data_IF_961463538875
#
_entry.id   IF_961463538875
#
_cell.length_a   1.000
_cell.length_b   1.000
_cell.length_c   1.000
_cell.angle_alpha   90.00
_cell.angle_beta   90.00
_cell.angle_gamma   90.00
#
_symmetry.space_group_name_H-M   'P 1'
#
loop_
_entity.id
_entity.type
_entity.pdbx_description
1 polymer ?
#
# COMPACT_ATOMS: atom_id res chain seq x y z
N UNK A 1 11.65 -10.66 15.00
CA UNK A 1 10.59 -10.79 13.44
C UNK A 1 9.74 -9.68 13.85
N UNK A 2 9.44 -8.31 12.73
CA UNK A 2 8.52 -7.49 13.05
C UNK A 2 7.35 -7.90 11.85
N UNK A 3 6.48 -7.27 11.72
CA UNK A 3 5.19 -6.97 11.04
C UNK A 3 5.25 -5.76 10.23
N UNK A 4 5.46 -5.57 9.06
CA UNK A 4 5.57 -4.11 8.46
C UNK A 4 4.30 -3.93 7.72
N UNK A 5 3.40 -3.08 7.59
CA UNK A 5 2.22 -2.76 7.30
C UNK A 5 2.61 -1.55 6.10
N UNK A 6 2.51 -1.97 4.75
CA UNK A 6 2.63 -1.09 3.44
C UNK A 6 1.75 -0.59 2.90
N UNK A 7 1.63 0.44 2.51
CA UNK A 7 0.30 1.22 1.68
C UNK A 7 0.89 2.56 1.03
N UNK A 8 0.02 2.80 -0.10
CA UNK A 8 0.73 4.19 -0.66
C UNK A 8 -1.10 4.52 -0.20
N UNK A 9 -0.58 6.36 -0.25
CA UNK A 9 -2.09 7.32 0.04
C UNK A 9 -1.48 8.58 -1.09
N UNK A 10 -3.17 8.60 -1.70
CA UNK A 10 -3.64 9.64 -1.77
C UNK A 10 -3.79 10.95 -0.77
N UNK A 11 -5.22 10.70 -0.76
CA UNK A 11 -6.25 12.05 0.14
C UNK A 11 -7.40 11.32 1.35
N UNK A 12 -7.05 9.91 1.69
CA UNK A 12 -7.82 8.96 2.04
C UNK A 12 -7.90 8.92 3.60
N UNK A 13 -7.79 9.66 4.09
CA UNK A 13 -7.51 10.43 5.38
C UNK A 13 -8.54 9.60 6.30
N UNK A 14 -9.64 9.46 6.29
CA UNK A 14 -10.55 8.75 7.21
C UNK A 14 -10.13 7.28 7.23
N UNK A 15 -9.63 6.42 5.99
CA UNK A 15 -9.60 4.79 5.85
C UNK A 15 -8.15 4.69 6.23
N UNK A 16 -6.71 5.71 6.19
CA UNK A 16 -5.91 5.67 6.92
C UNK A 16 -5.97 6.22 8.35
N UNK A 17 -6.92 6.85 9.24
CA UNK A 17 -6.97 6.49 10.57
C UNK A 17 -7.52 5.45 10.87
N UNK A 18 -8.79 4.42 10.26
CA UNK A 18 -9.23 3.29 10.21
C UNK A 18 -8.10 2.30 10.69
N UNK A 19 -7.39 2.19 9.09
CA UNK A 19 -6.26 1.37 9.07
C UNK A 19 -5.00 1.45 10.55
N UNK A 20 -5.08 2.57 10.82
CA UNK A 20 -4.31 2.30 12.00
C UNK A 20 -4.58 2.06 13.29
N UNK A 21 -5.58 2.34 13.27
CA UNK A 21 -6.39 1.98 14.54
C UNK A 21 -6.64 0.37 14.54
N UNK A 22 -7.24 -0.32 13.42
CA UNK A 22 -7.62 -1.91 13.25
C UNK A 22 -6.15 -2.58 13.58
N UNK A 23 -4.69 -2.16 12.37
CA UNK A 23 -4.07 -2.78 12.49
C UNK A 23 -2.46 -2.41 13.71
N UNK A 24 -3.21 -1.09 14.59
CA UNK A 24 -1.96 -1.27 15.62
C UNK A 24 -1.51 -2.01 16.54
N UNK A 25 -2.64 -2.95 16.80
CA UNK A 25 -2.10 -3.89 17.90
C UNK A 25 -1.54 -5.25 17.35
N UNK A 26 -1.31 -5.24 15.67
CA UNK A 26 -1.01 -6.53 15.08
C UNK A 26 0.99 -5.88 14.59
N UNK A 27 0.72 -5.06 13.74
CA UNK A 27 1.83 -4.14 13.58
C UNK A 27 2.95 -3.26 13.91
N UNK A 28 4.34 -4.01 13.63
CA UNK A 28 5.30 -2.89 14.39
C UNK A 28 5.60 -1.70 13.54
N UNK A 29 5.42 -1.31 12.24
CA UNK A 29 5.81 -0.29 12.17
C UNK A 29 4.38 -0.11 10.13
N UNK A 30 4.16 0.99 10.02
CA UNK A 30 3.66 1.73 8.71
C UNK A 30 4.10 2.18 8.58
N UNK A 31 4.07 1.82 6.72
CA UNK A 31 5.17 2.68 5.72
C UNK A 31 3.85 3.23 4.86
N UNK A 32 3.86 4.51 4.39
CA UNK A 32 2.76 4.69 3.97
C UNK A 32 3.59 5.71 2.82
N UNK A 33 3.54 5.28 1.74
CA UNK A 33 4.16 5.93 0.38
C UNK A 33 3.22 7.17 -0.48
N UNK A 34 3.37 8.25 -1.06
CA UNK A 34 2.77 9.05 -1.76
C UNK A 34 3.45 9.81 -2.58
N UNK A 35 2.96 9.99 -3.60
CA UNK A 35 3.26 10.86 -4.96
C UNK A 35 2.72 12.04 -4.92
N UNK A 36 4.13 13.62 -5.55
CA UNK A 36 3.67 14.30 -6.03
C UNK A 36 2.80 14.78 -7.29
N UNK A 37 2.70 13.31 -8.02
CA UNK A 37 1.30 13.23 -8.89
C UNK A 37 0.52 12.69 -8.70
N UNK A 38 -0.34 12.71 -9.69
CA UNK A 38 -1.76 11.87 -9.36
C UNK A 38 -1.37 10.49 -10.65
N UNK A 39 -2.29 9.41 -10.59
CA UNK A 39 -2.28 8.38 -11.90
C UNK A 39 -2.17 8.71 -12.90
N UNK A 40 -3.19 10.09 -13.39
CA UNK A 40 -3.15 10.96 -14.54
C UNK A 40 -2.08 11.48 -15.15
N UNK A 41 -0.80 11.93 -14.09
CA UNK A 41 0.12 12.60 -14.07
C UNK A 41 0.34 13.84 -13.70
N UNK A 42 -0.89 14.67 -13.39
CA UNK A 42 -1.00 15.91 -12.72
C UNK A 42 -0.54 16.12 -11.85
N UNK A 43 0.35 17.11 -11.39
CA UNK A 43 0.96 17.47 -10.14
C UNK A 43 -0.16 17.63 -9.22
N UNK A 44 0.36 17.28 -7.96
CA UNK A 44 -0.35 17.38 -6.97
C UNK A 44 0.60 17.98 -5.29
N UNK A 45 -0.01 18.39 -4.23
CA UNK A 45 0.58 18.62 -2.90
C UNK A 45 0.55 16.94 -2.38
N UNK A 46 1.40 17.24 -1.11
CA UNK A 46 1.58 16.09 -0.21
C UNK A 46 0.42 16.62 0.85
N UNK A 47 -0.37 15.68 0.80
CA UNK A 47 -1.43 15.58 1.63
C UNK A 47 -1.31 14.92 3.35
N UNK A 48 -0.90 13.94 2.88
CA UNK A 48 0.10 12.90 4.18
C UNK A 48 0.50 13.60 4.73
N UNK A 49 0.16 13.73 6.44
CA UNK A 49 1.42 14.04 7.59
C UNK A 49 0.89 13.55 9.07
N UNK A 50 1.82 13.08 9.02
CA UNK A 50 2.22 12.05 10.55
C UNK A 50 1.50 12.91 11.64
N UNK A 51 1.51 13.90 11.66
CA UNK A 51 1.09 15.10 13.18
C UNK A 51 -0.44 14.90 12.71
N UNK A 52 -1.16 14.28 11.94
CA UNK A 52 -2.51 14.39 12.11
C UNK A 52 -2.71 13.10 12.62
N UNK A 53 -2.07 11.87 12.30
CA UNK A 53 -2.11 10.94 13.46
C UNK A 53 -1.18 10.53 14.97
N UNK A 54 -1.36 11.43 16.05
CA UNK A 54 -0.44 11.65 17.29
C UNK A 54 -0.10 10.44 17.67
N UNK A 55 -0.78 9.23 18.10
CA UNK A 55 -1.25 8.09 18.35
C UNK A 55 -0.11 6.87 18.04
N UNK A 56 0.04 7.13 16.46
CA UNK A 56 0.81 6.38 15.80
C UNK A 56 2.27 6.83 15.22
N UNK A 57 2.04 8.09 15.81
CA UNK A 57 3.37 8.95 14.60
C UNK A 57 4.63 7.88 14.84
N UNK A 58 4.62 7.62 16.21
CA UNK A 58 6.30 6.45 16.06
C UNK A 58 6.17 5.96 15.66
N UNK A 59 5.24 5.07 14.80
CA UNK A 59 5.41 3.87 13.67
C UNK A 59 5.15 4.07 12.33
N UNK A 60 4.94 5.32 12.17
CA UNK A 60 4.91 5.79 10.87
C UNK A 60 6.23 6.05 10.11
N UNK A 61 6.30 5.22 9.04
CA UNK A 61 7.48 5.74 7.70
C UNK A 61 7.00 6.53 6.80
N UNK A 62 6.91 7.76 6.47
CA UNK A 62 6.08 8.82 5.22
C UNK A 62 7.45 8.85 3.82
N UNK A 63 7.06 7.77 2.85
CA UNK A 63 7.74 7.99 1.83
C UNK A 63 7.72 8.99 1.01
N UNK A 64 8.37 9.78 0.23
CA UNK A 64 7.90 10.89 -0.65
C UNK A 64 8.51 10.48 -2.13
N UNK A 65 7.48 10.59 -3.42
CA UNK A 65 7.74 10.59 -4.64
C UNK A 65 7.89 12.13 -5.09
N UNK A 66 9.05 12.14 -5.94
CA UNK A 66 9.05 13.51 -6.07
C UNK A 66 9.18 13.59 -7.72
N UNK A 67 9.46 12.28 -8.78
CA UNK A 67 9.65 12.21 -9.49
C UNK A 67 8.95 10.83 -10.46
N UNK A 68 8.01 10.99 -11.64
CA UNK A 68 7.84 10.45 -12.41
C UNK A 68 8.59 9.29 -12.60
N UNK A 69 8.15 7.86 -12.97
CA UNK A 69 8.88 6.35 -13.31
C UNK A 69 9.68 7.14 -14.69
N UNK A 70 10.51 6.27 -15.28
CA UNK A 70 11.35 6.92 -16.21
C UNK A 70 10.16 6.05 -17.52
N UNK A 71 9.71 5.07 -17.33
CA UNK A 71 8.93 4.74 -19.02
C UNK A 71 8.03 5.22 -18.83
N UNK A 72 7.74 6.15 -18.84
CA UNK A 72 6.35 7.26 -18.77
C UNK A 72 6.47 7.72 -20.29
N UNK A 73 5.23 7.02 -21.06
CA UNK A 73 5.37 7.57 -22.82
C UNK A 73 5.40 9.37 -22.92
N UNK A 74 5.98 9.89 -23.26
CA UNK A 74 6.29 11.44 -23.36
C UNK A 74 6.06 11.67 -24.76
N UNK A 75 5.16 12.14 -25.66
CA UNK A 75 4.92 12.92 -26.72
C UNK A 75 3.53 13.64 -26.79
N UNK A 76 2.82 14.14 -28.19
CA UNK A 76 2.51 16.02 -28.28
C UNK A 76 0.92 15.13 -27.89
N UNK A 77 0.70 13.85 -28.87
CA UNK A 77 -0.53 13.28 -28.72
C UNK A 77 -0.48 12.12 -28.11
N UNK A 78 -0.89 11.24 -26.64
CA UNK A 78 -1.39 10.32 -26.28
C UNK A 78 -2.46 9.48 -26.52
N UNK A 79 -2.99 8.51 -26.82
CA UNK A 79 -4.03 7.84 -27.36
C UNK A 79 -4.32 7.51 -25.60
N UNK A 80 -5.30 6.83 -26.06
CA UNK A 80 -5.93 6.00 -24.36
C UNK A 80 -5.14 5.29 -24.13
N UNK A 81 -4.59 4.44 -24.77
CA UNK A 81 -3.90 3.22 -24.57
C UNK A 81 -2.56 3.84 -23.66
N UNK A 82 -1.84 4.85 -24.25
CA UNK A 82 -0.45 5.41 -23.66
C UNK A 82 -0.86 6.29 -22.14
N UNK A 83 -2.53 6.66 -22.24
CA UNK A 83 -2.74 7.39 -21.06
C UNK A 83 -2.97 6.36 -19.83
N UNK A 84 -3.59 4.99 -20.69
CA UNK A 84 -3.43 3.55 -19.42
C UNK A 84 -2.33 3.41 -19.25
N UNK A 85 -1.23 3.35 -19.82
CA UNK A 85 0.12 2.64 -19.74
C UNK A 85 0.52 3.84 -18.44
N UNK A 86 0.56 4.99 -19.09
CA UNK A 86 1.17 5.52 -18.19
C UNK A 86 0.92 5.65 -16.44
N UNK A 87 -0.65 5.46 -16.54
CA UNK A 87 -1.27 5.72 -15.02
C UNK A 87 -0.55 4.36 -14.11
N UNK A 88 -1.06 3.02 -15.09
CA UNK A 88 -0.53 1.92 -14.60
C UNK A 88 1.17 1.89 -14.36
N UNK A 89 2.06 2.82 -15.18
CA UNK A 89 3.48 3.27 -14.27
C UNK A 89 3.72 3.79 -13.36
N UNK A 90 2.99 4.62 -13.05
CA UNK A 90 2.86 5.68 -11.96
C UNK A 90 2.57 4.93 -10.67
N UNK A 91 1.29 3.90 -10.64
CA UNK A 91 0.90 3.00 -10.17
C UNK A 91 1.76 2.39 -9.45
N UNK A 92 2.48 1.59 -10.29
CA UNK A 92 3.40 0.20 -9.93
C UNK A 92 4.63 1.27 -9.42
N UNK A 93 5.50 2.41 -9.92
CA UNK A 93 6.15 2.84 -9.36
C UNK A 93 6.08 3.33 -8.06
N UNK A 94 5.08 3.62 -7.65
CA UNK A 94 4.80 4.14 -6.02
C UNK A 94 4.34 2.83 -5.17
N UNK A 95 4.57 1.39 -5.76
CA UNK A 95 4.40 0.22 -5.22
C UNK A 95 5.91 0.18 -4.86
N UNK A 96 6.60 0.20 -6.06
CA UNK A 96 7.69 -0.18 -5.54
C UNK A 96 8.60 0.45 -5.30
N UNK A 97 8.02 1.97 -5.08
CA UNK A 97 9.05 3.12 -3.81
C UNK A 97 8.74 2.16 -2.68
N UNK A 98 7.75 2.07 -2.27
CA UNK A 98 7.32 1.26 -0.36
C UNK A 98 8.89 0.28 -0.46
N UNK A 99 9.58 -0.18 -1.46
CA UNK A 99 11.00 -1.30 -1.17
C UNK A 99 11.70 -0.50 -0.79
N UNK A 100 11.98 0.50 -0.86
CA UNK A 100 13.13 1.38 -0.28
C UNK A 100 13.69 1.59 1.16
N UNK A 101 12.16 1.72 1.79
CA UNK A 101 12.30 1.63 3.34
C UNK A 101 12.31 0.06 3.74
N UNK A 102 12.03 -1.02 3.00
CA UNK A 102 12.56 -2.12 3.49
C UNK A 102 13.82 -2.35 4.02
N UNK A 103 15.13 -1.96 3.63
CA UNK A 103 16.34 -2.23 3.10
C UNK A 103 17.09 -1.67 4.82
N UNK A 104 15.82 -1.44 5.50
CA UNK A 104 15.78 -1.14 7.28
C UNK A 104 15.47 -1.67 7.94
N UNK A 105 15.35 -2.86 7.43
CA UNK A 105 14.19 -4.68 8.02
C UNK A 105 14.96 -5.48 7.84
N UNK A 106 15.10 -6.69 8.60
CA UNK A 106 15.43 -7.99 8.72
C UNK A 106 14.54 -8.75 7.18
N UNK A 107 15.31 -9.35 6.68
CA UNK A 107 14.79 -10.01 5.49
C UNK A 107 13.83 -11.05 6.04
N UNK A 108 14.16 -11.73 7.47
CA UNK A 108 13.42 -12.35 8.08
C UNK A 108 11.91 -11.73 8.54
N UNK A 109 11.86 -10.54 8.34
CA UNK A 109 10.56 -9.53 8.51
C UNK A 109 9.24 -9.59 7.56
N UNK A 110 8.24 -9.66 8.38
CA UNK A 110 7.24 -9.73 7.48
C UNK A 110 6.46 -7.95 6.78
N UNK A 111 6.61 -8.64 5.51
CA UNK A 111 5.72 -6.96 4.86
C UNK A 111 4.46 -7.54 4.80
N UNK A 112 3.19 -6.80 4.76
CA UNK A 112 1.60 -7.01 4.40
C UNK A 112 1.82 -5.26 3.24
N UNK A 113 0.97 -5.83 2.03
CA UNK A 113 0.78 -4.53 1.14
C UNK A 113 -0.30 -5.14 0.90
N UNK A 114 -1.22 -3.64 0.93
CA UNK A 114 -2.34 -3.16 0.40
C UNK A 114 -2.59 -1.99 -0.66
N UNK A 115 -3.55 -1.61 -0.85
CA UNK A 115 -4.32 -0.59 -1.30
C UNK A 115 -4.75 0.22 0.24
N UNK A 116 -5.20 1.28 0.20
CA UNK A 116 -5.54 1.73 1.98
C UNK A 116 -7.20 1.38 2.55
N UNK A 117 -7.43 1.09 1.36
CA UNK A 117 -8.63 0.70 1.77
C UNK A 117 -8.89 -1.10 1.80
N UNK A 118 -8.04 -1.60 1.79
CA UNK A 118 -8.04 -3.06 1.80
C UNK A 118 -6.94 -3.58 3.16
N UNK A 119 -7.63 -3.54 4.32
CA UNK A 119 -8.02 -3.96 5.62
C UNK A 119 -7.44 -5.17 6.15
N UNK A 120 -6.72 -5.76 6.18
CA UNK A 120 -6.98 -7.31 6.81
C UNK A 120 -7.08 -7.45 8.16
N UNK A 121 -7.70 -8.45 8.54
CA UNK A 121 -8.07 -8.96 9.78
C UNK A 121 -6.89 -9.39 10.29
N UNK A 122 -6.71 -9.54 11.04
CA UNK A 122 -5.14 -10.32 11.64
C UNK A 122 -5.28 -10.64 12.91
N UNK A 123 -6.73 -10.68 13.70
CA UNK A 123 -6.99 -10.94 14.77
C UNK A 123 -6.61 -12.60 14.95
N UNK A 124 -6.62 -12.93 14.51
CA UNK A 124 -6.59 -14.63 14.23
C UNK A 124 -5.67 -15.33 13.59
N UNK A 125 -4.83 -14.31 13.05
CA UNK A 125 -3.91 -14.87 11.87
C UNK A 125 -2.40 -14.98 12.86
N UNK A 126 -1.47 -15.82 12.76
CA UNK A 126 -0.54 -16.27 13.49
C UNK A 126 0.49 -16.17 12.38
N UNK A 127 1.38 -15.59 12.26
CA UNK A 127 2.45 -15.16 10.95
C UNK A 127 3.94 -16.24 11.37
N UNK A 128 4.14 -16.96 12.66
CA UNK A 128 4.66 -17.88 13.04
C UNK A 128 4.09 -19.36 12.58
N UNK A 129 3.23 -19.54 12.44
CA UNK A 129 2.65 -20.50 11.58
C UNK A 129 2.58 -21.01 10.50
N UNK A 130 2.78 -19.70 9.50
CA UNK A 130 2.94 -19.64 7.83
C UNK A 130 4.26 -19.04 7.70
N UNK A 131 5.08 -19.60 8.27
CA UNK A 131 6.38 -19.06 7.92
C UNK A 131 6.75 -19.99 6.45
N UNK A 132 7.88 -19.12 5.77
CA UNK A 132 7.91 -19.42 4.33
C UNK A 132 7.10 -19.52 3.44
N UNK A 133 6.20 -18.82 3.25
CA UNK A 133 4.26 -18.66 2.74
C UNK A 133 4.29 -17.42 2.20
N UNK A 134 3.90 -17.61 0.65
CA UNK A 134 3.61 -15.87 0.58
C UNK A 134 1.79 -16.00 1.07
N UNK A 135 0.97 -15.07 1.76
CA UNK A 135 -0.02 -14.96 2.35
C UNK A 135 -1.54 -14.09 1.75
N UNK A 136 -2.02 -14.51 1.42
CA UNK A 136 -3.11 -14.13 0.54
C UNK A 136 -4.01 -13.62 1.60
N UNK A 137 -5.10 -12.87 1.74
CA UNK A 137 -5.96 -12.37 2.71
C UNK A 137 -7.15 -12.33 1.64
N UNK A 138 -8.40 -13.07 1.90
CA UNK A 138 -9.61 -13.02 1.69
C UNK A 138 -10.32 -11.99 2.07
N UNK A 139 -10.80 -11.19 1.73
CA UNK A 139 -11.36 -10.31 2.03
C UNK A 139 -13.06 -9.89 1.22
N UNK A 140 -14.19 -9.34 1.99
CA UNK A 140 -15.05 -8.80 1.94
C UNK A 140 -15.07 -7.41 0.65
N UNK A 141 -15.54 -7.62 -0.14
CA UNK A 141 -15.40 -6.28 -1.58
C UNK A 141 -16.86 -5.79 -1.52
N UNK A 142 -16.47 -4.74 -1.31
CA UNK A 142 -17.59 -3.34 -1.13
C UNK A 142 -17.91 -2.79 -2.17
N UNK A 143 -19.01 -2.37 -3.16
CA UNK A 143 -18.58 -1.58 -4.02
C UNK A 143 -19.54 0.15 -3.99
N UNK A 144 -18.96 0.88 -4.33
CA UNK A 144 -19.38 2.47 -4.30
C UNK A 144 -19.90 2.55 -2.26
N UNK A 145 -20.19 1.82 -1.54
CA UNK A 145 -20.39 2.71 -0.24
C UNK A 145 -20.01 0.94 0.61
N UNK A 146 -19.92 1.26 1.90
CA UNK A 146 -19.45 0.10 2.95
C UNK A 146 -20.46 -0.98 3.28
N UNK A 147 -21.92 -0.26 2.82
CA UNK A 147 -23.42 -1.67 3.03
C UNK A 147 -23.50 -2.32 1.72
N UNK A 148 -23.03 -2.14 0.47
CA UNK A 148 -22.89 -2.84 -0.83
C UNK A 148 -21.99 -4.09 -1.05
N UNK A 149 -22.35 -4.93 -0.13
CA UNK A 149 -21.01 -6.46 -0.72
C UNK A 149 -21.45 -6.76 -1.47
N UNK A 150 -20.29 -6.95 -2.73
CA UNK A 150 -20.62 -7.49 -3.81
C UNK A 150 -20.40 -8.76 -3.39
N UNK A 151 -21.75 -9.68 -3.32
CA UNK A 151 -22.03 -11.43 -3.37
C UNK A 151 -20.80 -11.92 -4.15
N UNK A 152 -20.16 -13.32 -4.11
CA UNK A 152 -19.76 -14.41 -4.81
C UNK A 152 -18.50 -13.82 -5.98
N UNK A 153 -17.84 -13.00 -4.84
CA UNK A 153 -16.94 -12.19 -5.63
C UNK A 153 -15.18 -12.83 -4.40
N UNK A 154 -14.47 -13.78 -4.74
CA UNK A 154 -13.32 -13.50 -4.06
C UNK A 154 -12.62 -12.75 -3.94
N UNK A 155 -12.06 -11.33 -3.09
CA UNK A 155 -11.27 -10.51 -3.18
C UNK A 155 -10.24 -11.22 -2.56
N UNK A 156 -9.23 -10.88 -2.79
CA UNK A 156 -7.26 -11.09 -2.28
C UNK A 156 -6.53 -9.45 -2.75
N UNK A 157 -7.40 -8.69 -2.00
CA UNK A 157 -6.47 -7.53 -1.85
C UNK A 157 -5.00 -7.11 -0.94
N UNK A 158 -5.06 -7.87 0.24
CA UNK A 158 -4.19 -7.63 1.09
C UNK A 158 -3.20 -9.01 0.85
N UNK A 159 -1.93 -8.42 0.79
CA UNK A 159 -1.02 -9.64 0.52
C UNK A 159 0.26 -9.74 1.95
N UNK A 160 1.31 -11.31 2.07
CA UNK A 160 2.32 -10.40 2.79
C UNK A 160 3.44 -11.89 2.53
N UNK A 161 4.59 -11.18 2.69
CA UNK A 161 5.71 -12.07 2.95
C UNK A 161 7.01 -11.56 3.49
N UNK A 162 7.69 -12.60 3.74
CA UNK A 162 9.30 -12.45 4.38
C UNK A 162 9.04 -11.36 3.45
N UNK A 163 10.37 -10.48 4.00
CA UNK A 163 11.15 -9.49 3.16
C UNK A 163 12.05 -10.39 2.17
N UNK A 164 12.86 -11.44 2.38
CA UNK A 164 13.81 -12.15 1.26
C UNK A 164 13.22 -12.76 0.65
N UNK A 165 11.67 -12.93 0.56
CA UNK A 165 10.91 -13.78 -0.73
C UNK A 165 10.28 -12.34 -1.43
N UNK A 166 10.72 -11.72 -1.31
CA UNK A 166 9.65 -9.97 -1.99
C UNK A 166 10.79 -9.77 -3.33
N UNK A 167 10.05 -10.12 -4.32
CA UNK A 167 10.78 -9.42 -5.41
C UNK A 167 10.66 -7.84 -6.34
N UNK A 168 9.07 -7.97 -5.85
CA UNK A 168 8.33 -6.80 -6.48
C UNK A 168 7.14 -6.59 -6.03
N UNK A 169 6.64 -5.71 -5.45
CA UNK A 169 5.11 -5.28 -4.86
C UNK A 169 4.00 -5.37 -5.50
N UNK A 170 4.50 -4.95 -6.81
CA UNK A 170 3.29 -4.89 -7.92
C UNK A 170 2.98 -6.52 -8.66
#
# INVERSE_FOLDING_TARGET
MKIIDTTTFFEEKMMMNLRFNILNSYVDNFIVCEARFTHSGKSKNINFKKKDYPKFQHKITHLIIDKEPIDIIKKDNLNPYDLRFNSIARIRGQRDHLMKALKDYSSEDYIIYSDNDEIPNLEFFDFNKNKDKIILFKQRLFYYKFNLLLPKVDWYGSKACKIKDLKTID
#
